data_IF_267298266236
#
_entry.id   IF_267298266236
#
_cell.length_a   1.000
_cell.length_b   1.000
_cell.length_c   1.000
_cell.angle_alpha   90.00
_cell.angle_beta   90.00
_cell.angle_gamma   90.00
#
_symmetry.space_group_name_H-M   'P 1'
#
loop_
_entity.id
_entity.type
_entity.pdbx_description
1 polymer ?
#
# COMPACT_ATOMS: atom_id res chain seq x y z
N UNK A 1 -0.01 -34.65 7.05
CA UNK A 1 0.69 -34.79 8.84
C UNK A 1 1.74 -34.59 9.18
N UNK A 2 2.33 -34.23 10.32
CA UNK A 2 3.43 -33.92 10.69
C UNK A 2 3.68 -34.49 11.66
N UNK A 3 4.89 -35.45 11.80
CA UNK A 3 5.07 -35.94 13.20
C UNK A 3 6.05 -35.32 13.91
N UNK A 4 6.12 -34.84 15.00
CA UNK A 4 7.70 -34.25 15.88
C UNK A 4 7.65 -35.84 16.76
N UNK A 5 8.94 -35.91 16.61
CA UNK A 5 9.74 -37.11 17.83
C UNK A 5 10.64 -36.65 18.36
N UNK A 6 10.57 -36.83 19.92
CA UNK A 6 12.56 -36.68 20.75
C UNK A 6 12.42 -37.96 21.23
N UNK A 7 13.72 -38.43 21.12
CA UNK A 7 14.29 -39.52 21.50
C UNK A 7 14.81 -39.24 23.20
N UNK A 8 14.52 -40.21 23.53
CA UNK A 8 14.68 -40.53 25.10
C UNK A 8 16.71 -40.35 25.68
N UNK A 9 17.48 -40.17 26.52
CA UNK A 9 18.63 -40.11 26.86
C UNK A 9 18.48 -41.05 28.23
N UNK A 10 19.73 -41.02 28.71
CA UNK A 10 20.01 -41.70 29.85
C UNK A 10 19.20 -41.31 31.40
N UNK A 11 19.01 -39.87 31.08
CA UNK A 11 18.55 -39.09 32.12
C UNK A 11 16.84 -38.84 32.03
N UNK A 12 16.19 -39.02 30.70
CA UNK A 12 14.95 -38.65 30.41
C UNK A 12 14.15 -39.91 29.49
N UNK A 13 12.98 -39.68 29.95
CA UNK A 13 12.05 -40.50 29.12
C UNK A 13 11.71 -40.08 27.69
N UNK A 14 11.74 -41.00 26.55
CA UNK A 14 11.17 -40.67 25.06
C UNK A 14 9.36 -39.82 25.41
N UNK A 15 9.33 -38.85 24.75
CA UNK A 15 8.29 -37.80 24.73
C UNK A 15 7.69 -38.82 23.57
N UNK A 16 6.10 -38.31 24.23
CA UNK A 16 4.75 -39.20 23.50
C UNK A 16 4.91 -38.73 22.58
N UNK A 17 4.72 -39.49 20.78
CA UNK A 17 5.10 -38.50 19.25
C UNK A 17 3.71 -37.61 19.30
N UNK A 18 3.85 -36.41 19.05
CA UNK A 18 2.45 -35.61 18.93
C UNK A 18 2.22 -35.57 17.51
N UNK A 19 0.88 -36.29 17.27
CA UNK A 19 0.64 -35.73 15.76
C UNK A 19 -0.22 -34.61 15.53
N UNK A 20 -0.02 -34.06 14.30
CA UNK A 20 -1.17 -32.65 14.41
C UNK A 20 -1.22 -32.87 12.62
N UNK A 21 -2.54 -32.89 12.49
CA UNK A 21 -2.72 -32.75 11.17
C UNK A 21 -3.16 -31.44 10.87
N UNK A 22 -3.04 -30.89 10.04
CA UNK A 22 -3.14 -29.73 9.68
C UNK A 22 -3.73 -29.90 7.82
N UNK A 23 -4.77 -29.27 7.62
CA UNK A 23 -5.69 -28.94 6.27
C UNK A 23 -4.85 -27.57 5.33
N UNK A 24 -3.93 -28.17 4.89
CA UNK A 24 -3.12 -26.96 4.17
C UNK A 24 -4.07 -27.04 3.17
N UNK A 25 -5.54 -25.88 3.25
CA UNK A 25 -5.85 -25.55 1.74
C UNK A 25 -5.04 -24.89 0.97
N UNK A 26 -4.70 -26.27 -0.51
CA UNK A 26 -3.87 -25.55 -1.54
C UNK A 26 -4.24 -24.69 -1.64
N UNK A 27 -3.13 -22.90 -1.86
CA UNK A 27 -3.14 -22.15 -2.61
C UNK A 27 -3.33 -22.75 -4.30
N UNK A 28 -4.12 -21.91 -4.76
CA UNK A 28 -3.90 -22.26 -6.55
C UNK A 28 -1.83 -22.25 -6.67
N UNK A 29 -1.55 -23.07 -7.44
CA UNK A 29 -0.20 -23.33 -8.09
C UNK A 29 0.08 -21.30 -7.83
N UNK A 30 -0.50 -20.56 -8.81
CA UNK A 30 -0.23 -19.26 -8.29
C UNK A 30 0.36 -18.17 -7.54
N UNK A 31 -0.66 -18.44 -6.67
CA UNK A 31 -0.53 -17.70 -5.64
C UNK A 31 0.36 -17.84 -4.48
N UNK A 32 0.96 -19.26 -4.59
CA UNK A 32 2.11 -19.62 -3.76
C UNK A 32 3.73 -18.98 -4.42
N UNK A 33 4.02 -18.92 -5.69
CA UNK A 33 4.71 -18.16 -6.26
C UNK A 33 4.92 -16.78 -6.24
N UNK A 34 3.41 -16.08 -6.29
CA UNK A 34 3.65 -14.95 -6.16
C UNK A 34 3.72 -14.19 -4.67
N UNK A 35 3.47 -15.23 -3.55
CA UNK A 35 3.88 -14.45 -2.32
C UNK A 35 5.26 -14.78 -2.65
N UNK A 36 6.23 -15.79 -2.39
CA UNK A 36 7.62 -15.93 -2.63
C UNK A 36 7.97 -14.60 -3.38
N UNK A 37 7.56 -14.34 -4.61
CA UNK A 37 8.48 -13.34 -5.37
C UNK A 37 8.10 -11.90 -4.83
N UNK A 38 6.98 -11.89 -3.66
CA UNK A 38 7.28 -10.35 -3.43
C UNK A 38 8.03 -10.52 -2.05
N UNK A 39 8.17 -11.11 -1.21
CA UNK A 39 9.14 -11.34 -0.01
C UNK A 39 10.84 -11.25 -0.57
N UNK A 40 10.82 -12.55 -1.73
CA UNK A 40 12.28 -11.90 -1.85
C UNK A 40 12.73 -11.09 -2.68
N UNK A 41 11.61 -10.44 -3.32
CA UNK A 41 11.96 -8.78 -3.86
C UNK A 41 12.03 -7.76 -3.12
N UNK A 42 11.37 -7.86 -1.63
CA UNK A 42 11.44 -6.68 -0.74
C UNK A 42 12.05 -6.85 -0.15
N UNK A 43 13.33 -8.53 0.15
CA UNK A 43 14.05 -8.39 0.92
C UNK A 43 15.61 -8.11 0.12
N UNK A 44 15.11 -8.65 -1.16
CA UNK A 44 16.21 -7.80 -2.04
C UNK A 44 16.56 -6.48 -1.87
N UNK A 45 15.70 -6.06 -2.27
CA UNK A 45 15.30 -4.13 -1.86
C UNK A 45 15.64 -3.33 -0.81
N UNK A 46 15.25 -3.89 0.14
CA UNK A 46 15.16 -3.89 1.49
C UNK A 46 17.24 -4.07 1.88
N UNK A 47 17.45 -5.19 1.38
CA UNK A 47 19.24 -5.58 1.89
C UNK A 47 19.92 -4.18 0.38
N UNK A 48 19.82 -4.45 -0.32
CA UNK A 48 20.54 -2.92 -1.42
C UNK A 48 20.65 -1.98 -1.01
N UNK A 49 19.26 -1.31 -0.33
CA UNK A 49 18.89 -0.17 0.34
C UNK A 49 19.97 0.29 1.41
N UNK A 50 19.79 -0.97 2.60
CA UNK A 50 20.90 -1.09 3.47
C UNK A 50 22.26 -1.05 3.09
N UNK A 51 22.55 -1.51 1.92
CA UNK A 51 24.50 -1.70 1.66
C UNK A 51 24.31 0.00 1.32
N UNK A 52 23.71 0.39 -0.04
CA UNK A 52 23.88 2.11 -0.39
C UNK A 52 24.27 2.99 0.87
N UNK A 53 23.16 2.95 1.77
CA UNK A 53 22.72 4.35 3.19
C UNK A 53 24.13 3.51 3.99
N UNK A 54 24.46 2.49 4.33
CA UNK A 54 25.87 2.24 4.83
C UNK A 54 27.25 2.44 4.20
N UNK A 55 27.20 2.21 3.21
CA UNK A 55 28.30 2.17 2.26
C UNK A 55 28.64 4.26 1.86
N UNK A 56 27.30 4.88 1.60
CA UNK A 56 27.49 6.14 0.78
C UNK A 56 26.89 7.18 2.39
N UNK A 57 26.69 6.96 3.10
CA UNK A 57 25.90 7.73 4.39
C UNK A 57 26.93 7.50 5.25
N UNK A 58 27.38 6.26 5.57
CA UNK A 58 28.00 5.64 6.86
C UNK A 58 27.13 5.39 8.20
N UNK A 59 26.35 5.46 7.51
CA UNK A 59 24.73 4.64 8.89
C UNK A 59 25.09 3.56 9.40
N UNK A 60 24.94 2.83 10.46
CA UNK A 60 24.87 1.46 10.80
C UNK A 60 23.34 0.98 10.30
N UNK A 61 23.96 -0.77 9.51
CA UNK A 61 22.75 -1.55 8.88
C UNK A 61 21.10 -1.50 9.59
N UNK A 62 21.45 -1.77 10.94
CA UNK A 62 20.53 -1.37 11.59
C UNK A 62 19.32 -0.01 11.69
N UNK A 63 20.73 0.55 11.08
CA UNK A 63 19.42 2.42 11.21
C UNK A 63 19.08 2.19 9.68
N UNK A 64 19.53 1.94 9.26
CA UNK A 64 19.21 1.64 7.49
C UNK A 64 18.11 1.23 7.29
N UNK A 65 17.77 -0.18 8.21
CA UNK A 65 16.79 -0.70 7.81
C UNK A 65 15.34 -0.24 8.42
N UNK A 66 15.44 0.34 9.72
CA UNK A 66 14.90 1.25 10.39
C UNK A 66 14.15 2.11 9.47
N UNK A 67 15.14 2.74 8.37
CA UNK A 67 15.17 4.24 7.57
C UNK A 67 14.11 3.40 6.50
N UNK A 68 14.46 2.03 6.04
CA UNK A 68 13.56 1.71 4.87
C UNK A 68 12.30 1.42 4.52
N UNK A 69 12.04 0.60 6.51
CA UNK A 69 10.67 0.39 7.25
C UNK A 69 9.93 1.88 7.79
N UNK A 70 10.49 2.64 7.28
CA UNK A 70 9.46 3.60 7.83
C UNK A 70 8.80 4.31 7.21
N UNK A 71 7.45 4.36 7.19
CA UNK A 71 6.22 4.44 6.44
C UNK A 71 6.58 6.49 5.94
N UNK A 72 7.15 7.14 6.51
CA UNK A 72 8.05 8.65 6.60
C UNK A 72 9.33 8.86 5.81
N UNK A 73 9.82 7.69 5.84
CA UNK A 73 11.03 7.69 4.90
C UNK A 73 10.91 8.10 3.28
N UNK A 74 11.69 8.61 2.74
CA UNK A 74 11.34 8.99 1.54
C UNK A 74 13.05 8.07 0.99
N UNK A 75 12.87 7.06 0.49
CA UNK A 75 14.18 5.68 0.02
C UNK A 75 15.00 6.60 -0.65
N UNK A 76 14.13 6.82 -2.13
CA UNK A 76 15.16 7.02 -2.90
C UNK A 76 15.16 8.48 -3.42
N UNK A 77 14.77 9.70 -2.88
CA UNK A 77 14.26 10.52 -2.91
C UNK A 77 13.93 11.68 -3.78
N UNK A 78 13.08 11.05 -4.36
CA UNK A 78 11.82 11.10 -5.19
C UNK A 78 10.81 12.70 -4.89
N UNK A 79 10.72 12.63 -3.55
CA UNK A 79 9.82 13.39 -2.95
C UNK A 79 8.59 13.11 -1.89
N UNK A 80 8.27 11.58 -2.23
CA UNK A 80 7.38 10.96 -1.63
C UNK A 80 7.84 9.52 -0.96
N UNK A 81 6.77 9.83 0.40
CA UNK A 81 7.46 8.89 1.06
C UNK A 81 7.54 7.13 0.60
N UNK A 82 8.04 6.15 1.52
CA UNK A 82 7.75 5.18 1.44
C UNK A 82 6.35 4.19 1.80
N UNK A 83 5.55 5.07 2.49
CA UNK A 83 3.95 4.50 2.68
C UNK A 83 3.42 5.21 0.91
N UNK A 84 3.76 6.40 0.66
CA UNK A 84 3.14 6.70 -0.84
C UNK A 84 3.46 6.05 -1.70
N UNK A 85 4.60 5.28 -1.82
CA UNK A 85 4.90 4.52 -2.72
C UNK A 85 4.31 3.56 -2.80
N UNK A 86 4.02 2.94 -1.73
CA UNK A 86 3.69 0.85 -1.28
C UNK A 86 1.86 1.65 -1.54
N UNK A 87 1.63 3.05 -1.43
CA UNK A 87 0.33 2.79 -1.49
C UNK A 87 -0.10 3.00 -2.73
N UNK A 88 0.14 3.50 -3.53
CA UNK A 88 0.16 3.78 -4.80
C UNK A 88 0.90 2.80 -5.81
N UNK A 89 1.36 1.83 -5.54
CA UNK A 89 2.23 0.71 -6.21
C UNK A 89 3.49 1.34 -6.87
N UNK A 90 4.07 1.77 -6.37
CA UNK A 90 5.85 2.51 -6.46
C UNK A 90 6.53 1.70 -5.98
N UNK A 91 7.92 2.10 -6.35
CA UNK A 91 9.06 1.34 -5.93
C UNK A 91 9.82 2.13 -4.70
N UNK A 92 9.63 2.13 -3.64
CA UNK A 92 10.88 2.90 -2.91
C UNK A 92 12.29 3.57 -2.91
N UNK A 93 12.95 2.47 -4.03
CA UNK A 93 14.30 2.43 -4.69
C UNK A 93 14.19 2.92 -6.20
N UNK A 94 12.96 3.40 -6.50
CA UNK A 94 13.04 3.63 -7.82
C UNK A 94 12.21 5.47 -8.26
N UNK A 95 13.15 6.36 -8.46
CA UNK A 95 11.71 7.36 -8.48
C UNK A 95 11.27 7.51 -9.80
N UNK A 96 9.84 7.12 -9.15
CA UNK A 96 8.82 7.19 -9.96
C UNK A 96 7.56 7.79 -9.14
N UNK A 97 7.74 8.65 -8.44
CA UNK A 97 6.92 9.66 -8.02
C UNK A 97 5.84 9.90 -8.92
N UNK A 98 6.48 10.33 -10.14
CA UNK A 98 5.21 11.28 -11.62
C UNK A 98 4.79 10.44 -12.40
N UNK A 99 4.59 8.91 -11.82
CA UNK A 99 3.54 8.21 -12.35
C UNK A 99 2.85 7.58 -11.53
N UNK A 100 2.85 7.24 -10.28
CA UNK A 100 2.50 6.74 -9.36
C UNK A 100 1.46 7.41 -8.63
N UNK A 101 1.83 8.96 -8.48
CA UNK A 101 1.11 9.80 -7.66
C UNK A 101 -0.08 9.86 -8.23
N UNK A 102 -0.97 10.22 -7.58
CA UNK A 102 -2.35 10.58 -7.78
C UNK A 102 -3.14 12.05 -8.80
N UNK A 103 -3.69 11.76 -9.93
CA UNK A 103 -3.58 13.05 -10.88
C UNK A 103 -4.81 13.26 -11.07
N UNK A 104 -5.20 14.70 -10.82
CA UNK A 104 -6.43 15.21 -11.27
C UNK A 104 -6.53 15.46 -12.29
N UNK A 105 -7.43 15.61 -12.91
CA UNK A 105 -8.32 15.45 -14.20
C UNK A 105 -9.31 16.66 -13.88
N UNK A 106 -9.16 17.60 -14.78
CA UNK A 106 -10.39 18.62 -15.02
C UNK A 106 -11.40 18.38 -16.19
N UNK A 107 -12.55 18.14 -16.19
CA UNK A 107 -12.83 17.93 -18.18
C UNK A 107 -14.00 18.96 -17.71
N UNK A 108 -14.44 19.38 -19.25
CA UNK A 108 -15.24 20.36 -19.63
C UNK A 108 -16.95 20.31 -19.03
N UNK A 109 -17.23 19.03 -18.14
CA UNK A 109 -18.49 18.70 -17.88
C UNK A 109 -18.57 19.43 -16.04
N UNK A 110 -17.38 20.16 -15.74
CA UNK A 110 -17.51 21.58 -14.71
C UNK A 110 -16.95 20.41 -13.71
N UNK A 111 -16.74 18.75 -13.15
CA UNK A 111 -16.41 17.95 -11.94
C UNK A 111 -15.15 18.59 -11.98
N UNK A 112 -14.68 17.99 -10.79
CA UNK A 112 -13.14 17.42 -10.54
C UNK A 112 -12.83 16.07 -10.04
N UNK A 113 -11.75 15.40 -11.23
CA UNK A 113 -11.49 14.20 -10.98
C UNK A 113 -10.37 13.59 -10.64
N UNK A 114 -10.07 12.51 -10.26
CA UNK A 114 -8.80 11.65 -9.37
C UNK A 114 -8.74 10.62 -9.61
N UNK A 115 -7.52 10.24 -10.17
CA UNK A 115 -7.40 9.02 -10.91
C UNK A 115 -5.85 8.46 -10.05
N UNK A 116 -5.98 7.54 -9.17
CA UNK A 116 -5.13 6.66 -9.01
C UNK A 116 -4.93 5.27 -8.50
N UNK A 117 -3.85 4.44 -8.87
CA UNK A 117 -3.60 3.19 -8.29
C UNK A 117 -4.07 3.30 -6.78
N UNK A 118 -4.59 1.87 -6.50
CA UNK A 118 -4.77 1.39 -4.93
C UNK A 118 -4.76 0.19 -4.44
N UNK A 119 -4.67 -0.56 -3.74
CA UNK A 119 -5.03 -1.80 -3.20
C UNK A 119 -6.21 -1.82 -2.89
N UNK A 120 -6.84 -2.99 -3.73
CA UNK A 120 -8.31 -3.68 -4.22
C UNK A 120 -8.75 -4.15 -2.39
N UNK A 121 -9.91 -4.19 -1.94
CA UNK A 121 -10.51 -4.15 -0.94
C UNK A 121 -10.18 -5.77 -0.25
N UNK A 122 -10.03 -6.82 -1.07
CA UNK A 122 -9.60 -7.97 -1.58
C UNK A 122 -7.83 -7.98 -0.25
N UNK A 123 -7.28 -7.50 -0.67
CA UNK A 123 -5.38 -6.94 -0.60
C UNK A 123 -5.37 -6.46 0.31
N UNK A 124 -6.10 -5.26 0.73
CA UNK A 124 -6.03 -3.87 1.43
C UNK A 124 -6.47 -4.61 2.99
N UNK A 125 -6.44 -5.84 3.66
CA UNK A 125 -6.48 -6.17 4.79
C UNK A 125 -5.47 -6.04 6.41
N UNK A 126 -5.77 -6.72 6.84
CA UNK A 126 -5.13 -7.23 8.68
C UNK A 126 -4.78 -5.18 9.16
N UNK A 127 -3.75 -5.49 9.73
CA UNK A 127 -3.03 -4.57 10.86
C UNK A 127 -2.32 -3.58 10.14
N UNK A 128 -1.66 -3.97 8.53
CA UNK A 128 -1.31 -2.76 7.84
C UNK A 128 -2.43 -2.59 6.71
N UNK A 129 -3.31 -2.44 7.39
CA UNK A 129 -4.44 -1.54 6.34
C UNK A 129 -4.10 -0.24 6.43
N UNK A 130 -3.98 0.37 4.29
CA UNK A 130 -4.38 1.87 4.40
C UNK A 130 -5.64 2.08 3.87
N UNK A 131 -6.08 2.80 4.68
CA UNK A 131 -7.46 3.78 4.12
C UNK A 131 -7.27 5.10 3.14
N UNK A 132 -7.74 4.74 2.25
CA UNK A 132 -7.71 5.80 1.04
C UNK A 132 -8.91 7.13 1.31
N UNK A 133 -8.79 7.55 1.41
CA UNK A 133 -9.91 9.00 2.24
C UNK A 133 -9.99 9.83 0.61
N UNK A 134 -10.54 10.03 -0.07
CA UNK A 134 -10.66 10.79 -1.00
C UNK A 134 -11.89 11.92 -0.82
N UNK A 135 -11.41 13.12 -0.76
CA UNK A 135 -12.08 14.62 -0.26
C UNK A 135 -12.05 15.39 -1.13
N UNK A 136 -13.15 16.37 -0.91
CA UNK A 136 -12.78 17.82 -2.17
C UNK A 136 -13.36 18.59 -0.97
N UNK A 137 -12.51 20.09 -1.61
CA UNK A 137 -13.01 21.35 -0.73
C UNK A 137 -12.81 22.39 -2.09
N UNK A 138 -13.60 23.21 -1.14
CA UNK A 138 -13.70 24.72 -1.90
C UNK A 138 -12.75 26.42 -1.49
N UNK A 139 -11.87 26.16 -0.34
CA UNK A 139 -10.98 26.75 0.36
C UNK A 139 -10.24 26.47 1.23
N UNK A 140 -9.76 24.99 0.73
CA UNK A 140 -8.68 24.05 0.87
C UNK A 140 -8.09 23.70 2.52
N UNK A 141 -9.33 24.66 3.33
CA UNK A 141 -9.37 24.20 4.70
C UNK A 141 -10.47 23.70 5.09
N UNK A 142 -11.37 23.47 4.51
CA UNK A 142 -12.36 22.50 5.27
C UNK A 142 -12.04 21.34 3.91
N UNK A 143 -12.79 20.03 4.63
CA UNK A 143 -12.74 19.14 3.77
C UNK A 143 -13.51 17.83 3.78
N UNK A 144 -14.04 17.68 2.64
CA UNK A 144 -15.24 16.63 2.52
C UNK A 144 -15.07 15.07 2.36
N UNK A 145 -15.20 14.01 2.71
CA UNK A 145 -14.96 12.64 2.34
C UNK A 145 -15.87 12.42 1.53
N UNK A 146 -16.02 11.16 1.27
CA UNK A 146 -17.48 10.69 0.13
C UNK A 146 -18.23 9.96 0.91
N UNK A 147 -18.51 10.24 2.46
CA UNK A 147 -19.65 10.13 3.18
C UNK A 147 -20.69 11.38 3.22
N UNK A 148 -20.00 12.77 2.55
CA UNK A 148 -20.54 13.92 2.72
C UNK A 148 -21.32 14.34 1.37
N UNK A 149 -22.13 14.96 1.66
CA UNK A 149 -23.15 15.56 0.02
C UNK A 149 -21.97 16.27 -0.78
N UNK A 150 -20.80 16.96 0.11
CA UNK A 150 -19.90 17.77 -1.44
C UNK A 150 -18.48 17.00 -0.89
N UNK A 151 -18.40 15.96 -1.21
CA UNK A 151 -17.55 14.70 -1.06
C UNK A 151 -17.18 14.31 -2.34
N UNK A 152 -16.41 13.65 -2.70
CA UNK A 152 -16.74 12.56 -3.81
C UNK A 152 -17.43 11.18 -4.04
N UNK A 153 -17.06 10.73 -5.21
CA UNK A 153 -17.49 9.53 -5.31
C UNK A 153 -16.76 8.74 -6.03
N UNK A 154 -16.62 7.25 -5.93
CA UNK A 154 -16.49 5.95 -6.89
C UNK A 154 -17.25 6.62 -8.62
N UNK A 155 -15.98 6.19 -9.23
CA UNK A 155 -17.28 6.35 -10.64
C UNK A 155 -16.52 4.83 -11.57
N UNK A 156 -17.81 4.09 -11.96
CA UNK A 156 -17.70 3.05 -12.87
C UNK A 156 -16.67 1.96 -11.49
N UNK A 157 -16.30 0.84 -12.18
CA UNK A 157 -15.82 -0.64 -11.88
C UNK A 157 -14.35 -0.13 -11.71
N UNK A 158 -14.03 -0.43 -10.58
CA UNK A 158 -11.83 -0.41 -10.85
C UNK A 158 -11.74 -1.09 -11.84
N UNK A 159 -10.79 -0.37 -12.20
CA UNK A 159 -9.77 -1.76 -13.18
C UNK A 159 -8.69 -2.37 -12.67
N UNK A 160 -8.35 -3.38 -12.77
CA UNK A 160 -7.78 -4.28 -12.31
C UNK A 160 -6.64 -4.32 -12.85
N UNK A 161 -5.29 -3.83 -12.09
CA UNK A 161 -4.08 -4.08 -12.64
C UNK A 161 -3.02 -5.17 -12.01
N UNK A 162 -3.57 -5.72 -11.90
CA UNK A 162 -2.99 -7.31 -11.16
C UNK A 162 -2.00 -6.82 -9.56
N UNK A 163 -1.67 -8.22 -9.36
CA UNK A 163 -0.89 -8.16 -8.08
C UNK A 163 -1.78 -7.54 -7.03
N UNK A 164 -2.88 -7.62 -6.66
CA UNK A 164 -3.92 -6.54 -5.50
C UNK A 164 -4.39 -5.50 -6.10
N UNK A 165 -3.48 -4.97 -6.86
CA UNK A 165 -3.62 -3.41 -7.33
C UNK A 165 -5.21 -3.20 -8.46
N UNK A 166 -5.59 -2.10 -7.90
CA UNK A 166 -6.55 -1.40 -8.77
C UNK A 166 -6.58 0.17 -9.32
N UNK A 167 -6.72 0.37 -10.04
CA UNK A 167 -7.17 1.87 -10.80
C UNK A 167 -8.45 2.02 -10.56
N UNK A 168 -8.64 3.75 -9.82
CA UNK A 168 -9.53 3.80 -8.96
C UNK A 168 -9.73 5.44 -10.19
N UNK A 169 -11.24 5.76 -10.06
CA UNK A 169 -11.71 7.48 -10.30
C UNK A 169 -12.67 7.41 -9.86
N UNK A 170 -12.19 8.69 -8.58
CA UNK A 170 -13.12 9.35 -8.02
C UNK A 170 -13.43 11.29 -9.03
N UNK A 171 -14.96 11.08 -8.42
CA UNK A 171 -15.56 12.68 -8.80
C UNK A 171 -15.63 12.87 -7.51
N UNK A 172 -15.93 14.63 -7.69
CA UNK A 172 -16.51 15.72 -6.93
C UNK A 172 -18.35 15.26 -7.08
N UNK A 173 -18.68 15.30 -5.96
CA UNK A 173 -20.33 15.15 -6.18
C UNK A 173 -21.12 16.47 -6.99
N UNK A 174 -20.14 17.88 -6.63
CA UNK A 174 -20.45 19.01 -7.15
C UNK A 174 -19.83 19.43 -7.85
N UNK A 175 -20.10 20.27 -8.78
CA UNK A 175 -19.63 21.17 -10.03
C UNK A 175 -18.95 21.80 -9.10
N UNK A 176 -17.94 23.31 -10.38
CA UNK A 176 -17.18 24.04 -9.69
C UNK A 176 -18.05 25.13 -9.49
N UNK A 177 -19.04 25.31 -10.20
CA UNK A 177 -19.99 26.46 -10.16
C UNK A 177 -21.21 26.00 -9.47
N UNK A 178 -21.22 24.83 -8.46
CA UNK A 178 -22.18 24.50 -7.66
C UNK A 178 -22.22 25.99 -6.93
N UNK A 179 -23.33 26.90 -6.65
CA UNK A 179 -23.30 27.53 -4.90
C UNK A 179 -22.60 29.33 -5.88
N UNK A 180 -22.41 29.06 -7.31
CA UNK A 180 -21.37 30.28 -7.36
C UNK A 180 -20.05 30.47 -7.49
N UNK A 181 -19.40 29.09 -6.70
CA UNK A 181 -18.06 29.09 -5.91
C UNK A 181 -17.10 28.51 -7.58
N UNK A 182 -16.45 29.58 -8.13
CA UNK A 182 -15.65 28.44 -9.26
C UNK A 182 -14.44 27.58 -8.87
N UNK A 183 -13.87 27.42 -7.67
CA UNK A 183 -12.87 26.81 -7.08
C UNK A 183 -13.40 25.26 -6.80
N UNK A 184 -12.32 24.34 -7.13
CA UNK A 184 -12.81 22.92 -6.37
C UNK A 184 -11.65 22.61 -6.64
N UNK A 185 -11.67 21.68 -5.22
CA UNK A 185 -9.95 20.78 -5.25
C UNK A 185 -10.13 19.04 -4.75
N UNK A 186 -9.98 19.04 -5.54
CA UNK A 186 -10.05 17.19 -4.57
C UNK A 186 -8.65 16.55 -4.47
N UNK A 187 -8.80 15.45 -3.21
CA UNK A 187 -7.03 15.18 -2.82
C UNK A 187 -7.64 13.40 -2.51
N UNK A 188 -6.35 12.52 -2.47
CA UNK A 188 -6.52 11.47 -1.76
C UNK A 188 -5.73 11.82 -0.38
N UNK A 189 -5.87 11.36 1.20
CA UNK A 189 -5.38 11.33 2.03
C UNK A 189 -5.17 10.15 2.13
N UNK A 190 -3.91 9.90 2.38
CA UNK A 190 -3.64 8.08 3.52
C UNK A 190 -3.74 7.89 4.74
N UNK A 191 -3.96 6.99 5.54
CA UNK A 191 -4.19 6.82 7.00
C UNK A 191 -3.96 5.54 6.85
N UNK A 192 -2.92 5.14 8.05
CA UNK A 192 -2.43 3.75 8.40
C UNK A 192 -3.27 3.54 9.59
N UNK A 193 -3.56 2.07 10.72
CA UNK A 193 -3.88 2.05 11.48
C UNK A 193 -2.78 2.02 12.79
#
# INVERSE_FOLDING_TARGET
TLQATQAGNGSFHAAAPVERTFKIKKPGKDAFFEERRMDDRFDTKRNSFVSRMTARKGISGEKAMRLFDSDNYDSDGDGISNLMERAFGGDSLTNDSKSIMPRAIRKKDGYEYIVFSRFSDAYNSGDDKIEYIVETSRDLRTWFDTSSAEGAQLMGTPEDLGGGMERVVFRSKKTRTADGNTKQFIRVRLKTR
#
